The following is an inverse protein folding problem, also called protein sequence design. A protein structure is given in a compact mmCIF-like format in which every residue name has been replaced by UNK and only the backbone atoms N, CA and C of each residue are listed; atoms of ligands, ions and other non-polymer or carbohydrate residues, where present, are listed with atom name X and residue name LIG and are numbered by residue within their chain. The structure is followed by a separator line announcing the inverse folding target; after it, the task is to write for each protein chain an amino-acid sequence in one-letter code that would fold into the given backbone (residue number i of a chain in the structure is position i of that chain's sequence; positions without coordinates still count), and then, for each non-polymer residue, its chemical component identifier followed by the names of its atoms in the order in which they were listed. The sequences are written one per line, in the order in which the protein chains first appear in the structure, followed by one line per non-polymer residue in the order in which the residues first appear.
data_IF_402281470395
#
_entry.id   IF_402281470395
#
_cell.length_a   1.000
_cell.length_b   1.000
_cell.length_c   1.000
_cell.angle_alpha   90.00
_cell.angle_beta   90.00
_cell.angle_gamma   90.00
#
_symmetry.space_group_name_H-M   'P 1'
#
loop_
_entity.id
_entity.type
_entity.pdbx_description
1 polymer ?
#
# COMPACT_ATOMS: atom_id res chain seq x y z
N UNK A 1 1.92 12.53 8.74
CA UNK A 1 0.54 12.26 8.26
C UNK A 1 0.87 14.26 7.66
N UNK A 2 1.59 14.93 8.41
CA UNK A 2 1.80 16.57 7.63
C UNK A 2 2.09 16.44 6.28
N UNK A 3 2.62 15.36 5.77
CA UNK A 3 2.70 15.63 4.31
C UNK A 3 1.39 15.02 3.36
N UNK A 4 0.74 14.09 4.14
CA UNK A 4 -0.90 14.43 3.31
C UNK A 4 -1.36 15.12 3.28
N UNK A 5 -1.38 16.11 4.40
CA UNK A 5 -2.72 17.09 4.48
C UNK A 5 -1.56 18.27 3.93
N UNK A 6 -0.67 18.65 3.58
CA UNK A 6 0.44 19.29 2.89
C UNK A 6 0.01 19.18 1.12
N UNK A 7 -0.07 18.32 0.75
CA UNK A 7 -0.30 17.66 -0.36
C UNK A 7 -1.48 18.36 -0.77
N UNK A 8 -2.70 18.47 0.13
CA UNK A 8 -4.06 18.28 0.59
C UNK A 8 -4.44 16.86 -0.67
N UNK A 9 -3.78 16.38 -0.72
CA UNK A 9 -4.51 14.76 -0.90
C UNK A 9 -6.20 14.68 -0.45
N UNK A 10 -6.71 14.22 -1.79
CA UNK A 10 -8.14 13.25 -1.60
C UNK A 10 -8.23 12.14 -1.54
N UNK A 11 -7.08 11.16 -1.59
CA UNK A 11 -6.95 9.65 -1.51
C UNK A 11 -5.74 9.82 -1.26
N UNK A 12 -4.50 8.77 -0.48
CA UNK A 12 -3.33 8.80 -0.56
C UNK A 12 -2.95 7.08 -0.48
N UNK A 13 -2.11 7.02 -1.46
CA UNK A 13 -1.84 5.21 -1.58
C UNK A 13 -0.40 5.01 -1.17
N UNK A 14 -0.40 4.31 -0.13
CA UNK A 14 1.34 3.71 0.63
C UNK A 14 1.63 2.72 -0.37
N UNK A 15 2.29 2.87 -0.60
CA UNK A 15 3.08 1.57 -1.67
C UNK A 15 4.24 1.44 -0.97
N UNK A 16 4.80 0.17 -0.75
CA UNK A 16 5.92 -0.28 -0.01
C UNK A 16 5.73 -1.77 -0.02
N UNK A 17 6.59 -2.37 1.01
CA UNK A 17 7.04 -4.14 0.79
C UNK A 17 7.35 -4.27 2.40
N UNK A 18 7.04 -3.63 3.66
CA UNK A 18 7.33 -3.74 4.77
C UNK A 18 5.81 -3.50 5.53
N UNK A 19 5.65 -4.51 6.84
CA UNK A 19 4.81 -4.19 8.04
C UNK A 19 5.43 -3.12 8.12
N UNK A 20 5.88 -2.38 8.53
CA UNK A 20 5.76 -0.69 8.96
C UNK A 20 4.87 -0.08 7.99
N UNK A 21 4.70 -0.71 6.35
CA UNK A 21 4.22 0.78 5.51
C UNK A 21 3.23 0.60 5.54
N UNK A 22 2.78 -0.92 5.79
CA UNK A 22 1.20 -1.45 6.28
C UNK A 22 0.36 -0.61 7.20
N UNK A 23 1.03 -0.90 8.10
CA UNK A 23 0.85 -0.21 9.99
C UNK A 23 0.58 1.45 9.71
N UNK A 24 1.50 2.05 8.76
CA UNK A 24 1.47 3.40 8.18
C UNK A 24 -0.16 3.83 7.45
N UNK A 25 0.21 2.93 6.77
CA UNK A 25 -1.58 3.16 6.05
C UNK A 25 -2.53 3.05 6.84
N UNK A 26 -2.88 2.06 7.73
CA UNK A 26 -3.37 2.00 8.54
C UNK A 26 -4.14 2.91 9.62
N UNK A 27 -2.67 3.05 10.42
CA UNK A 27 -2.96 4.28 11.27
C UNK A 27 -3.12 6.43 10.49
N UNK A 28 -2.75 5.81 9.26
CA UNK A 28 -3.40 7.25 8.27
C UNK A 28 -4.58 7.11 8.36
N UNK A 29 -5.39 5.81 7.83
CA UNK A 29 -6.45 5.79 7.97
C UNK A 29 -7.45 6.07 8.77
N UNK A 30 -6.81 5.34 10.17
CA UNK A 30 -7.59 5.37 11.39
C UNK A 30 -7.83 7.13 11.89
N UNK A 31 -6.76 8.11 11.36
CA UNK A 31 -6.39 9.13 12.06
C UNK A 31 -7.60 10.47 10.83
N UNK A 32 -8.28 9.59 10.28
CA UNK A 32 -9.13 10.09 9.10
C UNK A 32 -8.89 10.53 7.60
N UNK A 33 -7.95 9.72 7.24
CA UNK A 33 -7.48 9.63 5.55
C UNK A 33 -8.00 8.87 4.89
N UNK A 34 -8.62 9.53 3.85
CA UNK A 34 -8.77 8.36 2.52
C UNK A 34 -7.54 7.63 2.42
N UNK A 35 -7.39 6.41 2.64
CA UNK A 35 -5.53 5.61 2.05
C UNK A 35 -6.16 4.08 1.94
N UNK A 36 -5.14 3.68 0.65
CA UNK A 36 -4.93 2.73 -0.08
C UNK A 36 -3.12 2.24 0.12
N UNK A 37 -2.97 0.64 0.89
CA UNK A 37 -2.14 -0.11 1.04
C UNK A 37 -2.29 -1.21 -0.27
N UNK A 38 -0.75 -0.92 -1.01
CA UNK A 38 -0.09 -1.50 -1.84
C UNK A 38 0.99 -2.39 -1.77
N UNK A 39 0.86 -3.39 -1.48
CA UNK A 39 2.36 -4.05 -0.97
C UNK A 39 3.28 -4.97 -2.24
N UNK A 40 4.12 -4.75 -2.17
CA UNK A 40 5.06 -4.85 -3.54
C UNK A 40 5.93 -6.03 -3.07
N UNK A 41 5.94 -7.17 -3.35
CA UNK A 41 6.65 -8.41 -2.80
C UNK A 41 7.57 -9.23 -3.88
N UNK A 42 7.70 -8.53 -4.56
CA UNK A 42 8.92 -9.43 -5.52
C UNK A 42 10.10 -9.01 -5.28
N UNK A 43 10.18 -8.30 -3.84
CA UNK A 43 11.62 -8.15 -3.33
C UNK A 43 11.88 -8.89 -2.29
N UNK A 44 11.01 -9.98 -2.03
CA UNK A 44 10.85 -10.81 -0.89
C UNK A 44 11.57 -12.31 -1.74
N UNK A 45 12.52 -13.06 -0.94
CA UNK A 45 12.51 -14.33 -1.30
C UNK A 45 11.21 -15.08 -0.99
N UNK A 46 10.64 -15.01 -0.15
CA UNK A 46 9.51 -15.88 -0.05
C UNK A 46 8.33 -15.24 -0.14
N UNK A 47 7.93 -15.08 -1.53
CA UNK A 47 6.52 -14.23 -2.08
C UNK A 47 5.60 -14.54 -1.95
N UNK A 48 5.16 -15.53 -1.52
CA UNK A 48 3.68 -16.40 -1.19
C UNK A 48 3.25 -15.79 0.35
N UNK A 49 4.57 -16.36 1.21
CA UNK A 49 4.12 -16.15 2.81
C UNK A 49 3.98 -14.43 2.88
N UNK A 50 4.80 -13.66 1.81
CA UNK A 50 4.57 -12.07 1.90
C UNK A 50 3.17 -11.85 1.44
N UNK A 51 2.74 -12.56 0.58
CA UNK A 51 1.16 -12.35 -0.70
C UNK A 51 0.47 -12.54 0.57
N UNK A 52 0.30 -13.58 1.74
CA UNK A 52 -0.31 -13.93 2.28
C UNK A 52 -0.79 -13.29 3.56
N UNK A 53 0.48 -12.93 4.05
CA UNK A 53 0.54 -11.73 5.34
C UNK A 53 -0.13 -10.36 4.46
N UNK A 54 -0.27 -10.18 3.44
CA UNK A 54 -0.53 -8.89 3.26
C UNK A 54 -1.86 -8.76 2.64
N UNK A 55 -2.34 -9.98 2.30
CA UNK A 55 -4.00 -10.76 2.14
C UNK A 55 -4.54 -10.24 3.64
N UNK A 56 -4.17 -11.00 4.14
CA UNK A 56 -4.64 -11.43 5.94
C UNK A 56 -4.77 -10.00 6.73
N UNK A 57 -3.71 -9.25 5.97
CA UNK A 57 -3.68 -7.92 6.68
C UNK A 57 -4.53 -6.53 6.36
N UNK A 58 -5.78 -6.91 4.88
CA UNK A 58 -6.01 -5.93 4.41
C UNK A 58 -5.60 -5.30 3.45
N UNK A 59 -4.33 -5.77 2.52
CA UNK A 59 -4.22 -4.68 2.03
C UNK A 59 -4.66 -5.17 0.64
N UNK A 60 -5.41 -3.68 -0.21
CA UNK A 60 -5.85 -3.59 -1.06
C UNK A 60 -5.07 -3.91 -2.72
N UNK A 61 -4.22 -3.73 -2.35
CA UNK A 61 -3.06 -3.99 -3.68
C UNK A 61 -2.02 -4.87 -3.27
N UNK A 62 -1.65 -5.78 -4.15
CA UNK A 62 -0.61 -6.41 -4.16
C UNK A 62 0.46 -7.16 -5.02
N UNK A 63 1.47 -6.58 -5.12
CA UNK A 63 2.17 -6.28 -6.78
C UNK A 63 3.35 -6.67 -6.43
N UNK A 64 3.86 -7.51 -8.04
CA UNK A 64 4.99 -8.37 -7.80
C UNK A 64 6.77 -7.02 -8.08
N UNK A 65 6.03 -5.96 -8.69
CA UNK A 65 6.84 -5.12 -8.51
C UNK A 65 5.78 -3.75 -8.71
N UNK A 66 6.34 -2.39 -8.48
CA UNK A 66 6.30 -0.91 -8.28
C UNK A 66 6.11 -0.49 -9.82
N UNK A 67 7.02 -0.94 -10.62
CA UNK A 67 6.28 -1.00 -12.28
C UNK A 67 5.27 -1.12 -12.66
N UNK A 68 4.67 -1.92 -11.84
CA UNK A 68 3.10 -2.58 -12.59
C UNK A 68 1.89 -1.12 -11.80
N UNK A 69 2.31 -0.60 -11.00
CA UNK A 69 0.89 0.29 -10.69
C UNK A 69 0.62 1.45 -11.44
N UNK A 70 1.31 1.86 -12.34
CA UNK A 70 0.64 2.78 -13.21
C UNK A 70 -0.45 1.71 -14.09
N UNK A 71 -0.52 0.63 -14.79
CA UNK A 71 -1.07 0.03 -15.42
C UNK A 71 -2.20 -0.43 -14.39
N UNK A 72 -2.17 -0.43 -13.20
CA UNK A 72 -2.98 -1.29 -12.27
C UNK A 72 -4.23 0.34 -12.14
N UNK A 73 -3.64 1.24 -12.00
CA UNK A 73 -4.11 2.09 -11.77
C UNK A 73 -5.15 2.83 -13.30
N UNK A 74 -4.47 2.70 -14.19
CA UNK A 74 -5.54 2.71 -15.26
C UNK A 74 -6.22 1.93 -16.11
N UNK A 75 -6.76 0.82 -15.25
CA UNK A 75 -7.79 -0.31 -15.44
C UNK A 75 -8.79 0.29 -15.16
N UNK A 76 -9.33 1.07 -15.82
CA UNK A 76 -10.75 2.10 -16.49
C UNK A 76 -11.65 0.74 -16.97
#
# INVERSE_FOLDING_TARGET
MRSIKGLNSSHTIFVGDSMEDLIMAQKATENGNKTTFCGIIGTSKETDSKRSFFEKNGATLILDSIQLLPKVLNLV
#
